data_IF_173481527057
#
_entry.id   IF_173481527057
#
_cell.length_a   1.000
_cell.length_b   1.000
_cell.length_c   1.000
_cell.angle_alpha   90.00
_cell.angle_beta   90.00
_cell.angle_gamma   90.00
#
_symmetry.space_group_name_H-M   'P 1'
#
loop_
_entity.id
_entity.type
_entity.pdbx_description
1 polymer ?
#
# COMPACT_ATOMS: atom_id res chain seq x y z
N UNK A 1 19.49 -0.93 3.52
CA UNK A 1 17.97 -1.59 4.02
C UNK A 1 18.33 -2.76 3.56
N UNK A 2 17.73 -3.97 4.10
CA UNK A 2 17.68 -5.19 3.78
C UNK A 2 16.44 -5.72 3.61
N UNK A 3 16.00 -6.66 2.47
CA UNK A 3 14.76 -6.98 2.54
C UNK A 3 14.31 -8.09 4.09
N UNK A 4 12.94 -7.56 4.47
CA UNK A 4 12.41 -8.30 5.71
C UNK A 4 12.18 -10.05 5.34
N UNK A 5 11.70 -10.06 4.14
CA UNK A 5 11.63 -11.39 3.45
C UNK A 5 12.59 -12.33 3.10
N UNK A 6 13.43 -11.27 2.04
CA UNK A 6 14.84 -12.22 1.50
C UNK A 6 16.27 -11.93 1.50
N UNK A 7 15.81 -11.02 2.55
CA UNK A 7 17.17 -10.38 2.87
C UNK A 7 17.81 -9.87 1.95
N UNK A 8 17.86 -9.71 0.73
CA UNK A 8 18.55 -8.64 -0.87
C UNK A 8 18.68 -7.36 -0.04
N UNK A 9 19.14 -6.32 -0.37
CA UNK A 9 18.98 -5.36 -0.45
C UNK A 9 18.20 -4.95 -1.03
N UNK A 10 17.27 -3.70 -0.42
CA UNK A 10 16.44 -2.43 -1.12
C UNK A 10 17.23 -1.83 -1.98
N UNK A 11 16.22 -1.18 -2.98
CA UNK A 11 16.61 -0.40 -4.00
C UNK A 11 15.53 1.21 -3.99
N UNK A 12 16.16 1.62 -3.63
CA UNK A 12 15.19 3.07 -3.79
C UNK A 12 14.79 3.68 -5.50
N UNK A 13 13.44 3.33 -5.16
CA UNK A 13 12.71 3.50 -6.99
C UNK A 13 11.91 5.31 -6.53
N UNK A 14 11.76 6.12 -7.29
CA UNK A 14 11.07 6.90 -7.38
C UNK A 14 9.79 6.83 -7.77
N UNK A 15 8.52 6.78 -7.19
CA UNK A 15 7.26 6.95 -7.62
C UNK A 15 6.27 8.27 -6.93
N UNK A 16 6.45 9.25 -7.82
CA UNK A 16 5.90 10.45 -8.16
C UNK A 16 6.68 11.37 -7.11
N UNK A 17 6.06 12.00 -5.65
CA UNK A 17 6.88 12.74 -4.70
C UNK A 17 7.26 11.91 -3.47
N UNK A 18 7.04 10.44 -3.99
CA UNK A 18 7.57 9.39 -2.92
C UNK A 18 8.95 8.86 -3.65
N UNK A 19 9.72 8.37 -2.38
CA UNK A 19 10.82 7.30 -2.94
C UNK A 19 10.35 6.17 -2.32
N UNK A 20 10.21 4.96 -2.76
CA UNK A 20 10.38 3.41 -2.25
C UNK A 20 11.12 2.80 -2.31
N UNK A 21 11.31 1.58 -1.28
CA UNK A 21 12.21 0.88 -0.96
C UNK A 21 11.88 -0.65 -1.72
N UNK A 22 12.35 -1.18 -3.14
CA UNK A 22 11.90 -1.93 -3.57
C UNK A 22 12.88 -3.09 -3.34
N UNK A 23 12.50 -4.29 -3.41
CA UNK A 23 12.85 -5.62 -3.55
C UNK A 23 12.63 -6.25 -4.85
N UNK A 24 13.91 -5.93 -5.39
CA UNK A 24 14.46 -6.90 -6.99
C UNK A 24 14.00 -8.47 -6.79
N UNK A 25 14.51 -9.06 -6.19
CA UNK A 25 14.36 -10.33 -5.51
C UNK A 25 12.76 -10.99 -5.30
N UNK A 26 12.03 -10.46 -4.54
CA UNK A 26 10.62 -10.94 -4.52
C UNK A 26 9.72 -10.01 -4.74
N UNK A 27 9.54 -9.27 -5.23
CA UNK A 27 8.88 -7.54 -5.56
C UNK A 27 8.25 -7.10 -4.27
N UNK A 28 8.35 -7.20 -3.19
CA UNK A 28 8.06 -6.41 -2.21
C UNK A 28 8.60 -4.71 -2.09
N UNK A 29 7.60 -4.51 -1.40
CA UNK A 29 7.95 -2.88 -1.37
C UNK A 29 8.01 -2.55 0.43
N UNK A 30 8.78 -1.29 0.65
CA UNK A 30 8.86 -1.10 2.01
C UNK A 30 8.53 0.60 1.98
N UNK A 31 7.65 0.67 2.87
CA UNK A 31 6.87 2.13 2.92
C UNK A 31 7.06 2.81 4.51
N UNK A 32 8.14 3.98 4.64
CA UNK A 32 8.20 4.41 5.59
C UNK A 32 7.13 5.07 5.96
N UNK A 33 6.68 5.55 7.16
CA UNK A 33 5.91 5.97 8.14
C UNK A 33 5.38 7.48 6.76
N UNK A 34 3.87 7.38 6.40
CA UNK A 34 3.32 8.75 5.80
C UNK A 34 3.37 8.57 4.13
N UNK A 35 4.40 7.70 3.87
CA UNK A 35 4.33 7.33 1.83
C UNK A 35 3.44 6.66 1.56
N UNK A 36 2.50 6.49 2.45
CA UNK A 36 1.17 6.02 1.81
C UNK A 36 0.32 6.13 1.44
N UNK A 37 -0.05 7.84 2.43
CA UNK A 37 -0.30 8.85 2.70
C UNK A 37 -0.27 9.99 1.58
N UNK A 38 1.00 9.90 1.26
CA UNK A 38 1.52 10.47 -0.40
C UNK A 38 1.05 9.81 -1.22
N UNK A 39 0.98 8.74 -1.50
CA UNK A 39 0.71 7.95 -2.48
C UNK A 39 -0.64 8.05 -2.81
N UNK A 40 -1.34 8.07 -1.79
CA UNK A 40 -2.98 7.71 -1.54
C UNK A 40 -3.38 9.47 -2.44
N UNK A 41 -3.18 10.27 -1.64
CA UNK A 41 -3.12 11.45 -1.83
C UNK A 41 -2.59 12.09 -3.66
N UNK A 42 -2.16 11.70 -4.11
CA UNK A 42 -1.30 11.98 -5.48
C UNK A 42 -1.96 11.32 -6.60
N UNK A 43 -2.62 10.28 -6.49
CA UNK A 43 -3.31 9.44 -7.42
C UNK A 43 -2.91 8.48 -7.94
N UNK A 44 -1.63 7.67 -7.26
CA UNK A 44 -0.77 6.83 -8.43
C UNK A 44 -1.12 5.39 -8.57
N UNK A 45 -2.34 5.78 -8.67
CA UNK A 45 -3.32 4.10 -8.80
C UNK A 45 -2.42 3.69 -10.37
N UNK A 46 -1.71 2.00 -9.82
CA UNK A 46 -1.34 1.47 -10.66
C UNK A 46 0.41 1.34 -10.84
N UNK A 47 0.36 2.15 -10.25
CA UNK A 47 2.06 2.40 -9.55
C UNK A 47 2.68 1.18 -9.66
N UNK A 48 2.18 0.02 -9.19
CA UNK A 48 2.90 -0.99 -8.94
C UNK A 48 3.26 -1.67 -10.06
N UNK A 49 2.09 -1.41 -10.67
CA UNK A 49 2.47 -2.53 -11.82
C UNK A 49 2.91 -1.51 -12.70
N UNK A 50 3.12 -0.35 -12.95
CA UNK A 50 4.50 0.31 -13.80
C UNK A 50 6.19 -0.02 -13.42
N UNK A 51 6.12 -0.10 -12.28
CA UNK A 51 7.58 -0.24 -11.45
C UNK A 51 7.77 -2.00 -11.83
N UNK A 52 6.83 -2.48 -11.73
CA UNK A 52 6.88 -4.38 -11.87
C UNK A 52 7.06 -4.03 -14.03
N UNK A 53 6.56 -3.94 -14.53
CA UNK A 53 7.33 -3.11 -15.68
C UNK A 53 8.58 -3.32 -15.81
N UNK A 54 8.91 -2.50 -15.12
CA UNK A 54 10.15 -2.09 -15.43
C UNK A 54 11.11 -2.53 -14.92
N UNK A 55 10.98 -3.06 -13.65
CA UNK A 55 11.93 -4.19 -12.38
C UNK A 55 11.22 -5.08 -11.96
N UNK A 56 10.42 -5.91 -12.30
CA UNK A 56 10.06 -6.76 -11.67
C UNK A 56 10.49 -8.00 -12.37
N UNK A 57 10.49 -8.98 -11.30
CA UNK A 57 10.99 -10.19 -11.29
C UNK A 57 9.96 -10.99 -11.26
N UNK A 58 9.51 -11.60 -12.78
CA UNK A 58 8.92 -12.50 -13.23
C UNK A 58 9.17 -13.74 -12.24
N UNK A 59 9.86 -14.20 -11.87
CA UNK A 59 10.63 -15.37 -10.80
C UNK A 59 10.06 -14.95 -8.91
N UNK A 60 9.47 -13.90 -9.07
CA UNK A 60 8.70 -14.12 -7.27
C UNK A 60 8.16 -14.38 -7.28
N UNK A 61 8.20 -14.72 -5.37
CA UNK A 61 6.92 -16.02 -5.54
C UNK A 61 5.61 -15.33 -5.18
N UNK A 62 4.82 -16.12 -5.28
CA UNK A 62 3.55 -14.85 -4.80
C UNK A 62 3.20 -15.28 -3.20
N UNK A 63 3.36 -14.37 -2.55
CA UNK A 63 2.56 -14.58 -1.12
C UNK A 63 3.03 -14.99 0.03
N UNK A 64 4.27 -15.36 0.41
CA UNK A 64 4.81 -15.93 1.54
C UNK A 64 3.69 -14.95 2.78
N UNK A 65 3.08 -15.91 3.22
CA UNK A 65 1.93 -15.69 4.70
C UNK A 65 2.64 -16.22 5.82
N UNK A 66 3.98 -16.55 5.72
CA UNK A 66 4.00 -17.45 6.97
C UNK A 66 6.09 -17.14 7.37
N UNK A 67 5.77 -16.81 8.97
CA UNK A 67 7.37 -16.15 9.09
C UNK A 67 7.56 -14.46 9.94
N UNK A 68 8.42 -15.00 10.83
CA UNK A 68 8.74 -13.61 11.72
C UNK A 68 9.81 -12.69 10.42
N UNK A 69 8.90 -11.30 10.28
CA UNK A 69 10.01 -10.47 9.66
C UNK A 69 10.31 -9.64 10.35
N UNK A 70 11.74 -9.11 10.09
CA UNK A 70 11.98 -7.88 11.42
C UNK A 70 12.12 -6.42 10.40
N UNK A 71 12.01 -5.48 10.84
CA UNK A 71 11.87 -3.89 10.33
C UNK A 71 13.34 -3.89 9.66
N UNK A 72 13.42 -3.47 8.83
CA UNK A 72 14.43 -3.04 8.16
C UNK A 72 15.28 -1.67 8.38
N UNK A 73 14.44 -0.99 9.10
CA UNK A 73 14.69 0.14 9.97
C UNK A 73 15.28 0.05 11.13
N UNK A 74 14.94 -0.30 11.96
CA UNK A 74 14.50 -0.65 13.49
C UNK A 74 15.33 -2.34 13.78
N UNK A 75 15.50 -2.68 13.07
CA UNK A 75 16.40 -4.08 12.96
C UNK A 75 16.16 -4.87 13.91
N UNK A 76 15.94 -4.77 15.25
CA UNK A 76 15.58 -5.02 16.31
C UNK A 76 14.58 -5.58 16.94
N UNK A 77 13.20 -4.75 15.83
CA UNK A 77 11.71 -5.41 16.21
C UNK A 77 11.38 -6.16 14.97
N UNK A 78 10.65 -6.81 15.04
CA UNK A 78 9.33 -7.39 14.23
C UNK A 78 8.68 -7.01 14.06
N UNK A 79 8.09 -7.22 13.25
CA UNK A 79 7.21 -6.29 11.70
C UNK A 79 5.39 -7.47 12.66
N UNK A 80 4.48 -6.52 12.70
CA UNK A 80 3.14 -7.46 13.06
C UNK A 80 2.32 -6.67 11.81
N UNK A 81 1.49 -7.91 11.52
CA UNK A 81 0.36 -8.37 10.70
C UNK A 81 -0.45 -7.35 11.32
N UNK A 82 -0.95 -6.44 10.04
CA UNK A 82 -2.08 -6.00 11.02
C UNK A 82 -3.03 -5.86 9.44
N UNK A 83 -4.70 -5.18 9.57
CA UNK A 83 -5.15 -4.99 8.59
C UNK A 83 -4.99 -3.46 8.36
N UNK A 84 -5.69 -3.04 6.91
CA UNK A 84 -5.39 -1.80 6.64
C UNK A 84 -6.50 -1.48 5.59
N UNK A 85 -7.78 -0.78 5.88
CA UNK A 85 -8.83 -0.90 4.68
C UNK A 85 -9.82 0.10 4.97
N UNK A 86 -10.18 0.86 4.01
CA UNK A 86 -11.66 1.33 3.91
C UNK A 86 -12.50 0.87 3.53
N UNK A 87 -12.70 -0.16 2.65
CA UNK A 87 -13.65 -1.11 1.75
C UNK A 87 -13.53 -2.29 1.82
N UNK A 88 -12.37 -3.04 1.59
CA UNK A 88 -11.58 -4.14 1.85
C UNK A 88 -10.54 -4.39 2.25
N UNK A 89 -10.09 -5.56 3.74
CA UNK A 89 -9.42 -5.57 4.28
C UNK A 89 -7.84 -6.32 3.61
N UNK A 90 -6.79 -5.09 3.54
CA UNK A 90 -5.25 -5.52 3.07
C UNK A 90 -4.62 -5.57 3.94
N UNK A 91 -4.30 -7.12 4.08
CA UNK A 91 -3.46 -7.34 5.22
C UNK A 91 -1.31 -6.93 4.52
N UNK A 92 -1.06 -6.10 5.46
CA UNK A 92 0.15 -5.64 5.77
C UNK A 92 0.90 -6.04 6.72
N UNK A 93 2.59 -5.53 6.85
CA UNK A 93 3.58 -6.02 8.00
C UNK A 93 3.74 -4.37 8.44
N UNK A 94 3.58 -4.25 9.78
CA UNK A 94 3.65 -2.92 9.82
C UNK A 94 4.67 -3.16 11.26
N UNK A 95 6.12 -1.87 11.36
CA UNK A 95 6.82 -1.91 12.73
C UNK A 95 5.89 -1.32 13.42
N UNK A 96 5.94 -1.50 14.88
CA UNK A 96 5.60 -0.85 15.99
C UNK A 96 6.26 -0.01 16.67
N UNK A 97 7.17 0.56 16.22
CA UNK A 97 8.07 1.55 16.32
C UNK A 97 8.64 2.47 15.58
N UNK A 98 8.82 2.48 14.40
CA UNK A 98 8.76 3.42 13.54
C UNK A 98 7.50 3.53 12.18
N UNK A 99 6.68 2.53 12.14
CA UNK A 99 5.17 2.67 11.35
C UNK A 99 5.33 2.15 10.01
N UNK A 100 6.55 2.21 9.46
CA UNK A 100 7.32 1.56 8.38
C UNK A 100 6.07 0.29 8.26
N UNK A 101 5.94 0.01 6.77
CA UNK A 101 5.06 -0.73 6.17
C UNK A 101 5.84 -2.15 5.59
N UNK A 102 5.67 -3.14 5.38
CA UNK A 102 6.31 -3.83 4.20
C UNK A 102 5.03 -4.64 3.43
N UNK A 103 4.99 -4.39 2.14
CA UNK A 103 4.30 -4.88 1.32
C UNK A 103 4.72 -5.83 0.67
N UNK A 104 4.09 -6.59 0.34
CA UNK A 104 3.89 -8.21 -0.27
C UNK A 104 3.75 -7.13 -1.91
N UNK A 105 4.03 -8.43 -2.84
CA UNK A 105 3.77 -8.18 -4.32
C UNK A 105 1.98 -7.71 -4.41
N UNK A 106 1.82 -6.62 -5.38
CA UNK A 106 0.34 -6.38 -5.60
C UNK A 106 -0.24 -5.61 -4.63
N UNK A 107 0.13 -5.83 -2.85
CA UNK A 107 -0.79 -5.12 -2.29
C UNK A 107 -0.74 -3.78 -2.18
N UNK A 108 0.80 -3.10 -2.76
CA UNK A 108 0.76 -1.61 -2.85
C UNK A 108 -0.57 -1.08 -3.95
N UNK A 109 -0.94 -1.90 -5.11
CA UNK A 109 -2.03 -1.11 -5.40
C UNK A 109 -3.22 -1.73 -5.19
N UNK A 110 -3.72 -2.57 -4.48
CA UNK A 110 -5.03 -3.27 -3.62
C UNK A 110 -5.03 -1.85 -3.24
N UNK A 111 -4.04 -1.64 -1.93
CA UNK A 111 -4.49 -0.33 -0.96
C UNK A 111 -4.58 0.86 -1.30
N UNK A 112 -4.68 1.49 -3.02
CA UNK A 112 -4.47 2.76 -3.67
C UNK A 112 -5.68 2.59 -4.19
N UNK A 113 -6.33 1.09 -4.59
CA UNK A 113 -7.50 0.70 -5.13
C UNK A 113 -8.65 1.26 -4.11
N UNK A 114 -8.45 -0.10 -3.35
CA UNK A 114 -9.68 0.40 -1.73
C UNK A 114 -9.38 1.97 -1.44
N UNK A 115 -8.30 2.65 -1.55
CA UNK A 115 -8.89 4.43 -0.91
C UNK A 115 -9.89 4.92 -1.99
N UNK A 116 -9.71 4.81 -3.27
CA UNK A 116 -10.40 5.27 -4.46
C UNK A 116 -11.70 4.54 -4.45
N UNK A 117 -11.91 3.48 -4.01
CA UNK A 117 -13.55 2.67 -4.02
C UNK A 117 -13.90 3.18 -2.69
N UNK A 118 -13.29 3.81 -1.80
CA UNK A 118 -13.96 4.49 -0.76
C UNK A 118 -14.23 5.91 -0.97
N UNK A 119 -13.35 6.34 -2.00
CA UNK A 119 -13.84 8.05 -2.81
C UNK A 119 -15.42 7.64 -3.49
N UNK A 120 -14.99 7.02 -3.73
CA UNK A 120 -16.46 6.56 -5.00
C UNK A 120 -17.37 6.63 -4.28
N UNK A 121 -17.55 5.85 -3.26
CA UNK A 121 -18.73 5.28 -2.32
C UNK A 121 -19.25 6.85 -1.38
N UNK A 122 -18.25 7.29 -1.14
CA UNK A 122 -18.80 8.48 -0.81
C UNK A 122 -18.85 9.92 -1.51
N UNK A 123 -18.51 10.38 -2.51
CA UNK A 123 -19.39 10.47 -4.20
C UNK A 123 -20.60 10.16 -4.09
N UNK A 124 -20.79 8.73 -4.47
CA UNK A 124 -22.25 8.41 -4.10
C UNK A 124 -23.03 8.82 -3.13
N UNK A 125 -23.13 9.05 -1.82
CA UNK A 125 -24.33 8.81 -0.65
C UNK A 125 -24.12 10.27 -0.88
N UNK A 126 -23.36 11.37 -1.21
CA UNK A 126 -23.08 13.10 -1.25
C UNK A 126 -24.39 13.02 -2.14
N UNK A 127 -24.19 12.63 -3.31
CA UNK A 127 -24.92 12.58 -4.61
C UNK A 127 -26.70 12.27 -4.25
N UNK A 128 -26.98 11.43 -3.62
CA UNK A 128 -28.13 10.77 -3.13
C UNK A 128 -28.64 12.01 -2.43
N UNK A 129 -27.94 12.31 -1.04
CA UNK A 129 -28.11 12.87 -0.45
C UNK A 129 -29.01 14.69 -0.54
N UNK A 130 -28.15 14.69 -1.36
CA UNK A 130 -28.08 16.25 -2.36
C UNK A 130 -29.66 15.77 -2.95
N UNK A 131 -29.94 14.62 -4.09
CA UNK A 131 -31.11 14.48 -5.17
C UNK A 131 -32.49 14.53 -3.78
N UNK A 132 -32.58 13.79 -2.78
CA UNK A 132 -33.25 13.69 -1.80
C UNK A 132 -34.10 14.84 -1.12
N UNK A 133 -32.94 15.82 -0.81
CA UNK A 133 -32.93 17.35 -0.44
C UNK A 133 -33.72 18.06 -1.37
N UNK A 134 -33.61 17.76 -3.15
CA UNK A 134 -34.26 18.33 -3.72
C UNK A 134 -35.57 17.93 -4.03
N UNK A 135 -36.06 16.92 -3.98
CA UNK A 135 -37.47 16.44 -4.01
C UNK A 135 -38.16 17.02 -2.67
N UNK A 136 -37.52 17.03 -1.63
CA UNK A 136 -37.98 17.25 -0.53
C UNK A 136 -38.74 18.45 -0.33
N UNK A 137 -37.69 19.40 -1.39
CA UNK A 137 -37.63 21.00 -1.82
C UNK A 137 -39.42 21.13 -2.65
N UNK A 138 -39.32 20.55 -3.14
CA UNK A 138 -40.63 20.27 -4.55
C UNK A 138 -41.47 19.71 -4.08
N UNK A 139 -41.76 19.16 -3.34
CA UNK A 139 -43.12 19.03 -2.57
C UNK A 139 -43.82 20.00 -1.76
#
# INVERSE_FOLDING_TARGET
MKCPKCAALLSPLPANDVTLDKCHSCDGIWLDYGELKKLRESGTQGIEQELEKQFGNPAAPMQNLDGYLRCPCCDDKGLRTIYVSYVKPVRVDRCPSCYGMWLEKNELDTLLQDKQQLDNIKVEKSLKALLASLVKKLR
#
